data_IF_654388397171
#
_entry.id   IF_654388397171
#
_cell.length_a   1.000
_cell.length_b   1.000
_cell.length_c   1.000
_cell.angle_alpha   90.00
_cell.angle_beta   90.00
_cell.angle_gamma   90.00
#
_symmetry.space_group_name_H-M   'P 1'
#
loop_
_entity.id
_entity.type
_entity.pdbx_description
1 polymer ?
#
# COMPACT_ATOMS: atom_id res chain seq x y z
N UNK A 1 -7.37 -11.80 -22.38
CA UNK A 1 -7.84 -11.67 -21.47
C UNK A 1 -7.76 -9.78 -21.80
N UNK A 2 -8.04 -9.06 -21.95
CA UNK A 2 -7.41 -7.19 -21.98
C UNK A 2 -6.51 -6.99 -20.49
N UNK A 3 -5.32 -7.20 -20.66
CA UNK A 3 -4.78 -6.79 -19.66
C UNK A 3 -4.42 -5.86 -19.49
N UNK A 4 -4.43 -4.68 -20.60
CA UNK A 4 -3.88 -2.82 -20.08
C UNK A 4 -5.49 -2.32 -19.73
N UNK A 5 -6.94 -3.18 -20.18
CA UNK A 5 -7.83 -2.67 -19.41
C UNK A 5 -7.89 -3.29 -17.78
N UNK A 6 -7.34 -4.46 -17.21
CA UNK A 6 -7.31 -4.77 -15.73
C UNK A 6 -6.32 -3.93 -15.40
N UNK A 7 -4.58 -3.63 -16.02
CA UNK A 7 -4.09 -2.75 -15.52
C UNK A 7 -4.26 -1.63 -14.85
N UNK A 8 -5.21 -0.57 -15.59
CA UNK A 8 -5.85 0.19 -15.61
C UNK A 8 -7.08 0.31 -14.21
N UNK A 9 -7.76 -0.59 -14.02
CA UNK A 9 -8.41 -0.87 -13.11
C UNK A 9 -7.60 -1.06 -11.55
N UNK A 10 -6.66 -1.82 -11.54
CA UNK A 10 -5.54 -1.86 -10.75
C UNK A 10 -5.06 -0.58 -10.78
N UNK A 11 -4.62 0.58 -11.13
CA UNK A 11 -4.19 1.89 -11.16
C UNK A 11 -5.63 2.54 -10.14
N UNK A 12 -6.81 2.39 -10.55
CA UNK A 12 -7.97 3.41 -10.21
C UNK A 12 -7.88 2.68 -8.44
N UNK A 13 -7.87 1.49 -8.61
CA UNK A 13 -8.13 0.59 -6.80
C UNK A 13 -6.63 1.31 -5.89
N UNK A 14 -5.75 1.64 -6.84
CA UNK A 14 -4.53 2.05 -5.93
C UNK A 14 -4.80 3.52 -5.70
N UNK A 15 -5.28 4.08 -6.95
CA UNK A 15 -5.58 5.93 -6.48
C UNK A 15 -6.81 5.55 -5.61
N UNK A 16 -7.38 5.21 -4.98
CA UNK A 16 -8.74 5.06 -4.35
C UNK A 16 -8.30 4.52 -3.49
N UNK A 17 -7.13 3.91 -3.13
CA UNK A 17 -6.37 3.33 -1.89
C UNK A 17 -5.88 4.26 -0.62
N UNK A 18 -4.94 5.10 -1.80
CA UNK A 18 -4.15 5.82 -1.55
C UNK A 18 -4.95 7.41 -1.14
N UNK A 19 -6.12 7.63 -1.58
CA UNK A 19 -7.18 8.49 -1.34
C UNK A 19 -7.39 7.98 0.28
N UNK A 20 -7.83 7.36 0.70
CA UNK A 20 -8.68 6.41 1.76
C UNK A 20 -7.30 6.36 2.56
N UNK A 21 -6.03 6.25 2.53
CA UNK A 21 -4.89 6.64 3.28
C UNK A 21 -4.76 7.86 3.24
N UNK A 22 -5.03 8.79 2.84
CA UNK A 22 -4.68 10.12 3.08
C UNK A 22 -5.75 10.88 3.93
N UNK A 23 -7.05 10.33 4.35
CA UNK A 23 -8.13 10.70 4.71
C UNK A 23 -8.01 9.73 6.24
N UNK A 24 -7.35 8.47 6.09
CA UNK A 24 -6.92 7.59 7.18
C UNK A 24 -8.61 7.22 7.67
N UNK A 25 -9.21 6.37 6.33
CA UNK A 25 -10.32 5.52 6.53
C UNK A 25 -9.81 4.89 6.41
N UNK A 26 -9.68 3.87 7.44
CA UNK A 26 -9.57 2.09 7.71
C UNK A 26 -9.95 1.23 7.56
N UNK A 27 -11.79 1.52 7.31
CA UNK A 27 -12.63 0.31 6.99
C UNK A 27 -12.30 0.65 5.51
N UNK A 28 -11.90 1.81 4.72
CA UNK A 28 -11.96 1.48 2.88
C UNK A 28 -10.72 1.33 2.67
N UNK A 29 -9.76 1.71 3.48
CA UNK A 29 -8.50 0.67 3.46
C UNK A 29 -8.78 -1.06 3.34
N UNK A 30 -8.82 -1.14 4.68
CA UNK A 30 -9.08 -2.79 4.55
C UNK A 30 -10.01 -3.35 3.63
N UNK A 31 -11.04 -2.88 2.89
CA UNK A 31 -11.92 -3.12 2.20
C UNK A 31 -11.29 -3.62 0.53
N UNK A 32 -10.33 -2.94 0.35
CA UNK A 32 -9.49 -3.19 -0.98
C UNK A 32 -8.32 -4.56 -0.49
N UNK A 33 -7.91 -5.47 0.71
CA UNK A 33 -6.99 -6.18 1.01
C UNK A 33 -8.30 -7.87 1.53
N UNK A 34 -7.70 -8.80 1.10
CA UNK A 34 -8.56 -9.89 1.24
C UNK A 34 -8.47 -10.43 2.81
N UNK A 35 -9.00 -10.72 3.19
CA UNK A 35 -9.35 -11.05 4.30
C UNK A 35 -8.33 -12.10 5.27
N UNK A 36 -7.52 -12.58 4.06
CA UNK A 36 -6.02 -13.26 4.78
C UNK A 36 -4.38 -12.73 4.39
N UNK A 37 -5.24 -11.23 3.88
CA UNK A 37 -4.18 -10.36 3.09
C UNK A 37 -2.34 -10.56 4.36
N UNK A 38 -1.61 -9.81 3.41
CA UNK A 38 -0.36 -10.17 4.41
C UNK A 38 0.67 -8.46 4.04
N UNK A 39 0.48 -8.07 5.04
CA UNK A 39 1.49 -6.74 5.04
C UNK A 39 2.99 -6.84 5.74
N UNK A 40 3.88 -6.46 5.32
CA UNK A 40 5.33 -6.47 5.23
C UNK A 40 5.82 -5.08 5.62
N UNK A 41 5.57 -4.47 5.95
CA UNK A 41 5.85 -2.91 6.75
C UNK A 41 7.34 -2.92 7.02
N UNK A 42 7.65 -1.81 6.72
CA UNK A 42 9.68 -1.42 7.61
C UNK A 42 9.01 -1.80 9.09
N UNK A 43 10.62 -2.11 9.57
CA UNK A 43 10.75 -2.63 11.15
C UNK A 43 9.86 -3.24 11.52
N UNK A 44 8.85 -4.16 10.63
CA UNK A 44 7.33 -4.08 11.78
C UNK A 44 7.58 -5.89 11.41
N UNK A 45 6.85 -6.82 12.74
CA UNK A 45 6.57 -7.85 12.47
C UNK A 45 5.65 -7.84 10.95
N UNK A 46 5.50 -9.19 10.40
CA UNK A 46 4.50 -9.33 9.43
C UNK A 46 3.07 -9.22 10.29
N UNK A 47 1.98 -8.48 9.26
CA UNK A 47 0.90 -8.88 9.55
C UNK A 47 -0.06 -9.74 8.88
N UNK A 48 -0.81 -10.33 9.22
CA UNK A 48 -1.82 -11.29 8.82
C UNK A 48 -2.74 -11.06 8.79
N UNK A 49 -3.81 -11.01 8.04
CA UNK A 49 -5.28 -11.01 8.12
C UNK A 49 -5.78 -9.55 8.59
N UNK A 50 -7.56 -9.34 8.49
CA UNK A 50 -7.68 -8.02 8.43
C UNK A 50 -7.56 -7.37 9.45
N UNK A 51 -7.68 -8.12 10.94
CA UNK A 51 -7.28 -7.61 12.24
C UNK A 51 -5.62 -7.05 12.83
N UNK A 52 -4.62 -7.82 12.07
CA UNK A 52 -3.39 -7.42 12.07
C UNK A 52 -3.19 -6.42 11.17
N UNK A 53 -4.11 -6.23 9.98
CA UNK A 53 -3.42 -4.92 9.14
C UNK A 53 -4.24 -3.80 9.43
N UNK A 54 -5.66 -3.81 9.96
CA UNK A 54 -6.26 -2.67 11.00
C UNK A 54 -5.20 -2.10 12.03
N UNK A 55 -4.62 -3.39 12.58
CA UNK A 55 -3.56 -2.75 13.42
C UNK A 55 -2.08 -1.56 13.16
N UNK A 56 -1.63 -2.25 12.17
CA UNK A 56 -0.69 -1.68 11.69
C UNK A 56 -1.38 0.17 11.30
N UNK A 57 -2.61 0.05 10.22
CA UNK A 57 -2.97 1.24 9.98
C UNK A 57 -2.88 2.28 10.67
N UNK A 58 -3.93 1.71 11.63
CA UNK A 58 -3.60 2.44 13.29
C UNK A 58 -2.64 2.94 13.96
N UNK A 59 -1.46 1.86 14.05
CA UNK A 59 -0.15 2.17 14.31
C UNK A 59 0.40 3.69 13.82
N UNK A 60 -0.01 3.08 12.18
CA UNK A 60 0.80 4.03 11.49
C UNK A 60 0.38 5.80 11.58
N UNK A 61 -1.51 5.74 11.46
CA UNK A 61 -1.95 6.93 11.49
C UNK A 61 -2.05 7.84 13.24
N UNK A 62 -1.39 6.51 13.94
CA UNK A 62 -0.82 7.35 15.74
C UNK A 62 0.89 7.87 15.50
N UNK A 63 1.16 7.55 14.46
CA UNK A 63 2.65 8.17 14.44
C UNK A 63 2.48 9.62 14.32
N UNK A 64 2.61 10.27 15.65
CA UNK A 64 3.01 12.22 15.61
C UNK A 64 4.21 12.82 15.04
N UNK A 65 4.88 11.76 14.46
CA UNK A 65 6.45 12.03 13.71
C UNK A 65 5.73 12.25 12.04
N UNK A 66 5.02 11.68 11.55
CA UNK A 66 4.50 11.58 10.12
C UNK A 66 4.15 12.87 10.02
N UNK A 67 4.36 13.13 8.86
CA UNK A 67 3.74 14.17 8.19
C UNK A 67 2.61 13.68 6.93
N UNK A 68 1.70 13.52 7.31
CA UNK A 68 0.84 12.56 6.31
C UNK A 68 0.73 13.66 5.53
N UNK A 69 0.59 14.89 5.40
CA UNK A 69 0.14 16.08 4.27
C UNK A 69 1.09 16.45 3.57
N UNK A 70 2.61 15.83 3.38
CA UNK A 70 3.60 15.48 2.54
C UNK A 70 3.56 13.92 1.84
N UNK A 71 2.32 13.59 2.16
CA UNK A 71 2.83 11.82 1.50
C UNK A 71 1.99 12.20 -0.19
N UNK A 72 3.21 11.15 -0.52
CA UNK A 72 3.04 11.62 -2.49
C UNK A 72 3.16 9.57 -2.52
N UNK A 73 2.88 9.48 -3.66
CA UNK A 73 3.02 8.03 -4.18
C UNK A 73 3.05 8.38 -6.08
N UNK A 74 3.44 7.52 -6.54
CA UNK A 74 3.98 6.72 -7.90
C UNK A 74 3.64 5.63 -8.07
N UNK A 75 3.01 5.34 -9.21
CA UNK A 75 3.53 3.45 -9.38
C UNK A 75 3.77 3.69 -10.70
N UNK A 76 4.93 2.96 -11.01
CA UNK A 76 5.94 2.66 -11.77
C UNK A 76 5.75 1.75 -12.95
N UNK A 77 5.19 0.31 -12.20
CA UNK A 77 4.58 -0.30 -13.05
C UNK A 77 3.38 -1.60 -12.62
N UNK A 78 2.36 -1.64 -13.53
CA UNK A 78 1.18 -3.07 -13.59
C UNK A 78 1.35 -3.56 -14.33
N UNK A 79 1.56 -4.95 -13.64
CA UNK A 79 1.75 -5.96 -14.75
C UNK A 79 0.40 -7.14 -14.23
N UNK A 80 -0.42 -6.95 -15.20
CA UNK A 80 -1.53 -8.40 -14.91
C UNK A 80 -1.01 -9.90 -15.87
N UNK A 81 -1.30 -10.47 -14.93
CA UNK A 81 -1.01 -12.04 -15.84
C UNK A 81 -1.94 -12.51 -16.57
N UNK A 82 -1.55 -13.36 -17.54
CA UNK A 82 -2.20 -13.69 -19.10
C UNK A 82 -3.77 -14.43 -18.51
N UNK A 83 -4.27 -14.77 -17.36
CA UNK A 83 -4.46 -15.54 -16.94
C UNK A 83 -6.00 -14.72 -16.42
N UNK A 84 -5.01 -13.30 -15.90
CA UNK A 84 -5.67 -11.80 -15.37
C UNK A 84 -6.87 -12.23 -13.96
N UNK A 85 -5.81 -12.78 -13.50
CA UNK A 85 -6.53 -13.39 -11.53
C UNK A 85 -5.44 -12.74 -11.20
N UNK A 86 -4.30 -12.61 -11.78
CA UNK A 86 -3.36 -11.69 -10.95
C UNK A 86 -2.75 -10.40 -11.45
N UNK A 87 -2.13 -9.58 -10.54
CA UNK A 87 -1.32 -8.60 -10.96
C UNK A 87 -0.32 -8.50 -9.85
N UNK A 88 0.74 -7.56 -9.95
CA UNK A 88 1.46 -7.00 -9.44
C UNK A 88 1.93 -5.43 -9.33
N UNK A 89 1.85 -4.69 -8.67
CA UNK A 89 2.18 -2.96 -8.53
C UNK A 89 3.53 -3.22 -7.87
N UNK A 90 4.56 -2.30 -8.75
CA UNK A 90 5.77 -1.83 -7.90
C UNK A 90 5.53 0.08 -8.05
N UNK A 91 5.96 0.43 -7.48
CA UNK A 91 5.69 1.93 -6.86
C UNK A 91 6.75 2.24 -5.35
N UNK A 92 6.58 3.82 -5.77
CA UNK A 92 7.57 4.41 -4.73
C UNK A 92 6.32 5.15 -3.79
N UNK A 93 6.44 5.50 -2.83
CA UNK A 93 6.31 6.53 -1.63
C UNK A 93 7.33 7.31 -1.11
N UNK A 94 6.60 8.53 -0.94
CA UNK A 94 7.54 9.55 -0.06
C UNK A 94 6.35 10.40 0.71
N UNK A 95 7.36 10.57 1.93
CA UNK A 95 6.58 11.46 2.99
C UNK A 95 7.74 11.72 3.91
N UNK A 96 7.30 13.16 4.60
CA UNK A 96 8.47 13.99 5.89
C UNK A 96 7.86 12.99 6.68
N UNK A 97 9.28 13.05 8.00
CA UNK A 97 9.52 12.50 9.47
C UNK A 97 9.98 13.50 10.05
N UNK A 98 9.55 14.03 11.15
CA UNK A 98 10.04 14.68 12.19
C UNK A 98 10.86 13.32 13.43
N UNK A 99 12.22 14.23 13.05
CA UNK A 99 13.37 13.41 14.18
C UNK A 99 14.15 14.63 14.95
N UNK A 100 15.21 14.28 15.74
CA UNK A 100 15.39 14.74 16.55
C UNK A 100 16.81 16.26 16.17
N UNK A 101 16.93 15.55 14.86
CA UNK A 101 17.93 16.59 14.06
C UNK A 101 17.14 17.31 12.97
N UNK A 102 15.92 17.24 13.01
CA UNK A 102 14.82 18.16 11.81
C UNK A 102 13.76 17.13 11.13
N UNK A 103 13.54 17.54 10.41
CA UNK A 103 12.66 17.14 9.34
C UNK A 103 13.21 16.68 8.58
N UNK A 104 12.78 14.99 8.11
CA UNK A 104 13.81 14.18 6.96
C UNK A 104 12.90 13.81 5.97
N UNK A 105 12.98 13.68 4.90
CA UNK A 105 12.70 13.81 3.63
C UNK A 105 12.74 11.97 3.97
N UNK A 106 11.67 10.74 3.84
CA UNK A 106 11.46 9.51 3.94
C UNK A 106 11.18 8.98 2.31
N UNK A 107 11.86 9.01 1.63
CA UNK A 107 11.85 7.55 0.10
C UNK A 107 11.41 6.10 0.51
N UNK A 108 10.36 5.85 -0.10
CA UNK A 108 10.25 4.54 -0.02
C UNK A 108 9.87 3.73 -1.22
N UNK A 109 9.53 2.11 -1.42
CA UNK A 109 9.43 1.78 -2.38
C UNK A 109 8.80 0.66 -2.28
N UNK A 110 8.02 0.23 -2.97
CA UNK A 110 6.82 -0.78 -2.57
C UNK A 110 6.19 -1.94 -3.40
N UNK A 111 5.75 -2.77 -3.25
CA UNK A 111 5.19 -3.79 -4.03
C UNK A 111 3.71 -4.41 -3.70
N UNK A 112 2.72 -4.09 -4.49
CA UNK A 112 1.43 -4.19 -4.09
C UNK A 112 1.25 -5.86 -5.14
N UNK A 113 0.55 -6.98 -4.56
CA UNK A 113 0.36 -8.06 -5.53
C UNK A 113 -1.07 -8.37 -5.06
N UNK A 114 -2.30 -8.17 -5.94
CA UNK A 114 -3.24 -8.17 -5.97
C UNK A 114 -3.93 -9.69 -6.88
N UNK A 115 -5.02 -10.09 -6.52
CA UNK A 115 -5.08 -11.47 -6.95
C UNK A 115 -7.02 -11.22 -7.19
N UNK A 116 -7.44 -11.45 -8.41
CA UNK A 116 -9.31 -11.81 -8.21
C UNK A 116 -9.98 -12.55 -7.53
N UNK A 117 -10.44 -12.28 -6.49
CA UNK A 117 -11.72 -13.35 -5.55
C UNK A 117 -12.69 -12.84 -5.82
N UNK A 118 -13.95 -13.83 -6.19
CA UNK A 118 -14.93 -13.61 -6.33
C UNK A 118 -15.49 -12.46 -7.21
N UNK A 119 -15.14 -12.49 -8.46
CA UNK A 119 -14.63 -11.30 -9.49
C UNK A 119 -14.25 -9.64 -8.65
N UNK A 120 -13.72 -9.80 -7.59
CA UNK A 120 -13.15 -8.41 -7.16
C UNK A 120 -11.30 -8.74 -7.06
N UNK A 121 -11.04 -7.74 -7.13
CA UNK A 121 -9.74 -7.09 -7.06
C UNK A 121 -9.17 -6.92 -5.75
N UNK A 122 -8.85 -8.13 -5.13
CA UNK A 122 -7.79 -7.70 -3.97
C UNK A 122 -6.35 -7.71 -3.30
N UNK A 123 -5.95 -6.62 -2.50
CA UNK A 123 -4.56 -6.67 -2.11
C UNK A 123 -4.85 -7.87 -1.54
N UNK A 124 -3.18 -8.87 -2.04
CA UNK A 124 -3.49 -10.22 -1.06
C UNK A 124 -2.04 -10.04 -0.30
N UNK A 125 -1.30 -9.38 -1.06
CA UNK A 125 0.31 -9.23 -0.02
C UNK A 125 0.89 -7.30 -0.31
N UNK A 126 0.83 -6.96 0.33
CA UNK A 126 1.97 -4.84 0.44
C UNK A 126 3.03 -5.63 1.20
N UNK A 127 4.13 -5.03 0.34
CA UNK A 127 5.17 -4.87 0.93
C UNK A 127 6.63 -3.68 0.57
N UNK A 128 6.73 -3.29 1.62
CA UNK A 128 7.48 -1.98 1.54
C UNK A 128 8.61 -2.00 2.37
N UNK A 129 9.59 -1.05 1.90
CA UNK A 129 10.95 -0.38 2.03
C UNK A 129 11.11 0.59 1.93
N UNK A 130 12.11 1.07 3.02
CA UNK A 130 12.88 2.36 2.85
C UNK A 130 14.48 2.42 2.20
N UNK A 131 14.28 3.30 1.22
CA UNK A 131 15.64 3.71 0.85
C UNK A 131 16.49 4.31 1.39
N UNK A 132 16.13 4.90 2.73
CA UNK A 132 17.02 5.70 3.44
C UNK A 132 17.93 4.59 4.72
N UNK A 133 19.10 5.13 4.77
CA UNK A 133 19.89 4.31 5.28
C UNK A 133 19.61 3.80 6.48
N UNK A 134 19.49 2.72 7.39
CA UNK A 134 19.51 2.39 8.45
C UNK A 134 20.16 2.60 9.52
#
# INVERSE_FOLDING_TARGET
MDTLKEAEIIRNLEDQWTAALLIKDIEKILSFSSSDGVYMDPNAPIYIGTEAIRKSNEKWFADTTILFDSYTYGLDTIEVSESGDFAYVRGHSHFNKKTPIGIVSTNNKFVDIWKRIDNQWKCILSIGNSDMPN
#
